data_IF_218651512024
#
_entry.id   IF_218651512024
#
_cell.length_a   1.000
_cell.length_b   1.000
_cell.length_c   1.000
_cell.angle_alpha   90.00
_cell.angle_beta   90.00
_cell.angle_gamma   90.00
#
_symmetry.space_group_name_H-M   'P 1'
#
loop_
_entity.id
_entity.type
_entity.pdbx_description
1 polymer ?
#
# COMPACT_ATOMS: atom_id res chain seq x y z
N UNK A 1 -15.65 3.90 12.03
CA UNK A 1 -14.94 4.91 10.89
C UNK A 1 -13.77 5.35 11.73
N UNK A 2 -12.26 4.66 11.31
CA UNK A 2 -11.19 4.88 11.64
C UNK A 2 -10.25 5.82 10.95
N UNK A 3 -9.68 6.50 11.93
CA UNK A 3 -8.76 7.57 11.44
C UNK A 3 -7.37 7.06 10.97
N UNK A 4 -7.00 7.57 9.80
CA UNK A 4 -5.36 6.97 9.40
C UNK A 4 -4.81 8.13 9.69
N UNK A 5 -3.57 7.53 10.49
CA UNK A 5 -2.96 9.15 11.13
C UNK A 5 -1.86 9.97 10.42
N UNK A 6 -1.33 8.86 9.11
CA UNK A 6 -0.48 9.19 7.83
C UNK A 6 -0.37 7.87 7.40
N UNK A 7 0.44 8.25 6.30
CA UNK A 7 0.95 7.27 5.67
C UNK A 7 2.43 6.88 4.60
N UNK A 8 3.44 6.17 5.02
CA UNK A 8 4.80 5.72 4.85
C UNK A 8 5.66 7.34 5.15
N UNK A 9 5.49 7.88 6.09
CA UNK A 9 5.62 9.33 6.87
C UNK A 9 7.04 9.19 6.44
N UNK A 10 8.21 8.04 6.70
CA UNK A 10 9.64 7.88 6.39
C UNK A 10 9.89 8.48 5.34
N UNK A 11 9.40 7.82 4.32
CA UNK A 11 9.23 8.58 2.52
C UNK A 11 8.70 9.60 2.37
N UNK A 12 7.55 10.00 2.79
CA UNK A 12 7.01 11.56 2.24
C UNK A 12 7.65 12.47 3.12
N UNK A 13 8.22 12.45 4.14
CA UNK A 13 8.43 13.82 5.24
C UNK A 13 9.74 13.94 5.11
N UNK A 14 10.33 14.82 5.71
CA UNK A 14 12.02 15.15 5.55
C UNK A 14 11.93 14.84 6.68
N UNK A 15 13.40 14.76 7.36
CA UNK A 15 13.92 14.04 8.72
C UNK A 15 14.04 12.54 8.97
N UNK A 16 13.65 11.72 8.28
CA UNK A 16 12.98 10.30 8.56
C UNK A 16 14.88 9.69 7.12
N UNK A 17 14.00 9.56 6.48
CA UNK A 17 15.09 8.71 4.98
C UNK A 17 15.88 9.70 4.37
N UNK A 18 17.32 9.32 4.25
CA UNK A 18 18.01 10.68 3.91
C UNK A 18 17.25 11.06 2.35
N UNK A 19 17.85 12.25 1.98
CA UNK A 19 17.30 12.91 0.79
C UNK A 19 16.38 14.37 1.13
N UNK A 20 16.70 14.97 0.32
CA UNK A 20 15.79 16.40 0.22
C UNK A 20 14.44 16.70 -0.37
N UNK A 21 14.04 15.57 -1.14
CA UNK A 21 12.50 15.61 -1.74
C UNK A 21 12.25 14.03 -1.60
N UNK A 22 10.98 13.69 -1.69
CA UNK A 22 10.00 12.41 -1.91
C UNK A 22 10.78 11.77 -2.61
N UNK A 23 11.23 12.51 -4.33
CA UNK A 23 11.89 11.62 -5.35
C UNK A 23 12.88 11.22 -4.85
N UNK A 24 14.35 11.95 -4.31
CA UNK A 24 15.62 11.53 -3.75
C UNK A 24 15.22 10.51 -2.93
N UNK A 25 14.17 10.81 -2.11
CA UNK A 25 14.15 9.21 -1.00
C UNK A 25 14.14 8.22 -1.96
N UNK A 26 13.00 7.95 -2.87
CA UNK A 26 12.32 7.01 -3.54
C UNK A 26 13.53 6.29 -4.38
N UNK A 27 14.49 7.60 -5.01
CA UNK A 27 14.98 7.01 -5.95
C UNK A 27 16.09 6.14 -5.11
N UNK A 28 16.84 6.62 -3.88
CA UNK A 28 17.82 6.02 -2.91
C UNK A 28 17.09 5.00 -3.05
N UNK A 29 15.49 4.72 -1.96
CA UNK A 29 15.38 3.19 -1.63
C UNK A 29 15.45 2.32 -3.24
N UNK A 30 14.68 2.61 -4.34
CA UNK A 30 14.76 1.79 -5.50
C UNK A 30 16.49 1.01 -5.90
N UNK A 31 17.65 2.09 -5.03
CA UNK A 31 18.81 1.61 -5.72
C UNK A 31 20.06 1.24 -4.58
N UNK A 32 19.31 1.04 -3.48
CA UNK A 32 19.96 0.91 -2.19
C UNK A 32 20.17 -0.41 -2.06
N UNK A 33 21.39 -1.11 -1.70
CA UNK A 33 21.77 -2.23 -1.37
C UNK A 33 21.37 -2.77 0.30
N UNK A 34 21.62 -4.13 0.56
CA UNK A 34 21.13 -4.08 2.12
C UNK A 34 22.38 -3.53 2.87
N UNK A 35 22.89 -3.19 2.73
CA UNK A 35 24.23 -2.33 4.10
C UNK A 35 22.66 -0.67 3.96
N UNK A 36 22.26 -0.06 3.04
CA UNK A 36 21.71 0.75 3.15
C UNK A 36 20.56 0.71 4.43
N UNK A 37 19.76 -0.33 3.73
CA UNK A 37 18.71 -0.65 4.43
C UNK A 37 18.72 -1.43 5.70
N UNK A 38 19.72 -2.29 5.97
CA UNK A 38 20.12 -1.99 7.32
C UNK A 38 20.60 -1.18 8.19
N UNK A 39 21.23 -0.21 7.41
CA UNK A 39 21.23 1.20 8.21
C UNK A 39 20.52 1.91 9.00
N UNK A 40 19.12 1.88 8.67
CA UNK A 40 18.12 2.31 9.11
C UNK A 40 17.59 2.47 10.01
N UNK A 41 17.77 1.64 11.27
CA UNK A 41 17.72 1.77 12.74
C UNK A 41 17.33 2.89 13.47
N UNK A 42 17.95 4.21 13.36
CA UNK A 42 17.60 5.61 13.72
C UNK A 42 16.69 6.42 12.56
N UNK A 43 16.47 5.73 11.52
CA UNK A 43 14.83 6.17 11.01
C UNK A 43 13.83 5.75 11.47
N UNK A 44 14.04 4.27 11.90
CA UNK A 44 12.87 3.63 12.97
C UNK A 44 12.88 3.88 14.30
N UNK A 45 13.90 4.47 14.98
CA UNK A 45 13.61 4.96 16.25
C UNK A 45 12.86 6.22 16.29
N UNK A 46 12.86 7.42 15.54
CA UNK A 46 12.69 8.65 15.00
C UNK A 46 11.45 8.55 14.95
N UNK A 47 10.74 7.60 13.78
CA UNK A 47 9.48 7.14 13.60
C UNK A 47 9.05 6.66 14.84
N UNK A 48 9.30 5.81 15.59
CA UNK A 48 8.54 5.63 16.52
C UNK A 48 8.43 6.31 17.91
N UNK A 49 9.11 7.56 17.91
CA UNK A 49 8.89 8.53 18.97
C UNK A 49 7.76 9.51 18.25
N UNK A 50 7.83 9.55 17.37
CA UNK A 50 7.17 10.36 16.60
C UNK A 50 5.55 10.27 16.39
N UNK A 51 5.45 8.86 15.59
CA UNK A 51 4.08 8.28 15.62
C UNK A 51 3.23 8.29 16.49
N UNK A 52 3.44 7.86 17.95
CA UNK A 52 2.51 8.64 19.52
C UNK A 52 2.39 9.71 19.53
N UNK A 53 3.00 10.76 19.37
CA UNK A 53 2.70 12.44 19.07
C UNK A 53 1.22 12.57 17.82
N UNK A 54 1.84 11.91 16.95
CA UNK A 54 0.52 12.38 15.95
C UNK A 54 -1.08 11.43 16.51
N UNK A 55 -0.67 10.29 16.99
CA UNK A 55 -1.86 9.53 17.68
C UNK A 55 -2.11 10.46 18.89
N UNK A 56 -1.70 11.09 19.89
CA UNK A 56 -2.25 11.87 20.90
C UNK A 56 -2.75 13.05 20.31
N UNK A 57 -2.43 13.43 19.00
CA UNK A 57 -2.65 14.84 18.71
C UNK A 57 -4.14 14.70 17.54
N UNK A 58 -4.24 13.42 17.16
CA UNK A 58 -5.59 12.60 16.24
C UNK A 58 -6.84 12.83 17.39
N UNK A 59 -6.05 11.82 18.64
CA UNK A 59 -7.45 11.88 20.13
C UNK A 59 -8.09 13.12 20.70
N UNK A 60 -7.05 14.29 20.36
CA UNK A 60 -7.53 15.40 20.81
C UNK A 60 -9.00 16.05 20.30
N UNK A 61 -8.81 15.56 19.23
CA UNK A 61 -10.13 15.56 17.59
C UNK A 61 -10.68 14.90 17.71
N UNK A 62 -10.69 13.53 17.22
CA UNK A 62 -11.48 12.31 17.14
C UNK A 62 -11.02 11.61 18.36
N UNK A 63 -12.67 10.92 18.49
CA UNK A 63 -12.94 9.93 19.19
C UNK A 63 -13.16 8.55 18.92
N UNK A 64 -12.89 7.96 17.88
CA UNK A 64 -12.94 6.89 17.36
C UNK A 64 -11.46 6.05 17.23
N UNK A 65 -11.44 5.14 16.37
CA UNK A 65 -10.39 4.19 16.74
C UNK A 65 -9.14 5.08 15.34
N UNK A 66 -7.79 4.49 15.78
CA UNK A 66 -6.96 5.30 15.28
C UNK A 66 -5.82 4.30 14.78
N UNK A 67 -5.75 4.06 13.96
CA UNK A 67 -4.02 3.65 12.83
C UNK A 67 -3.07 4.32 12.12
N UNK A 68 -2.39 3.70 11.62
CA UNK A 68 -1.62 4.68 10.59
C UNK A 68 -0.98 3.01 9.31
N UNK A 69 -0.61 4.26 8.36
CA UNK A 69 -0.41 2.83 7.41
C UNK A 69 0.82 2.92 6.63
N UNK A 70 1.34 1.92 7.18
CA UNK A 70 3.15 2.12 7.45
C UNK A 70 3.52 1.23 6.08
N UNK A 71 4.46 1.38 5.61
CA UNK A 71 5.46 0.62 4.31
C UNK A 71 5.47 -0.49 5.13
N UNK A 72 6.01 -1.28 4.13
CA UNK A 72 7.11 -2.35 4.41
C UNK A 72 8.50 -2.52 4.81
N UNK A 73 8.76 -1.39 5.06
CA UNK A 73 10.29 -1.14 5.38
C UNK A 73 10.22 -0.66 6.79
N UNK A 74 8.90 -0.30 7.28
CA UNK A 74 8.95 0.89 8.41
C UNK A 74 8.39 0.11 9.35
N UNK A 75 9.42 -0.41 10.81
CA UNK A 75 8.96 -1.30 12.08
C UNK A 75 8.21 -0.72 12.69
N UNK A 76 6.90 -0.33 13.14
CA UNK A 76 6.25 0.37 13.79
C UNK A 76 6.20 -0.21 15.11
N UNK A 77 6.17 0.83 16.10
CA UNK A 77 5.41 0.46 17.45
C UNK A 77 3.37 0.80 17.60
N UNK A 78 3.29 -0.07 17.65
CA UNK A 78 1.93 -0.34 17.30
C UNK A 78 0.75 0.37 18.77
N UNK A 79 1.44 0.23 19.86
CA UNK A 79 0.79 0.24 20.76
C UNK A 79 -0.32 2.14 21.61
N UNK A 80 0.28 2.93 20.48
CA UNK A 80 -0.37 3.68 20.41
C UNK A 80 -1.61 3.92 19.64
N UNK A 81 -1.55 3.00 18.72
CA UNK A 81 -2.63 2.89 17.71
C UNK A 81 -3.87 1.77 17.97
N UNK A 82 -4.94 1.51 17.39
CA UNK A 82 -6.09 0.32 17.83
C UNK A 82 -6.31 -0.57 16.92
N UNK A 83 -5.74 -0.37 15.75
CA UNK A 83 -5.37 -0.99 13.97
C UNK A 83 -3.72 -1.27 14.26
N UNK A 84 -3.39 -2.13 13.48
CA UNK A 84 -2.17 -2.43 12.63
C UNK A 84 -2.55 -1.80 10.88
N UNK A 85 -2.11 -0.91 10.74
CA UNK A 85 -2.29 -0.46 9.44
C UNK A 85 -1.16 -0.80 8.36
N UNK A 86 -1.16 -1.63 7.08
CA UNK A 86 -0.39 -1.98 6.57
C UNK A 86 -0.29 -1.64 5.02
N UNK A 87 0.86 -1.32 3.86
CA UNK A 87 0.64 -1.64 2.56
C UNK A 87 0.71 -3.04 2.61
N UNK A 88 0.01 -3.78 2.03
CA UNK A 88 0.99 -5.12 1.71
C UNK A 88 0.89 -5.48 0.03
N UNK A 89 1.77 -4.87 -0.24
CA UNK A 89 2.36 -5.37 -1.72
C UNK A 89 2.83 -6.80 -2.20
N UNK A 90 2.27 -7.84 -2.68
CA UNK A 90 3.22 -8.61 -2.79
C UNK A 90 3.42 -8.35 -4.39
N UNK A 91 4.86 -9.18 -4.25
CA UNK A 91 5.59 -9.11 -5.63
C UNK A 91 6.21 -9.95 -5.82
N UNK A 92 7.24 -10.75 -7.25
CA UNK A 92 7.95 -11.93 -7.46
C UNK A 92 8.90 -11.84 -5.82
N UNK A 93 9.74 -11.07 -4.99
CA UNK A 93 10.68 -11.35 -4.47
C UNK A 93 10.25 -11.63 -2.88
N UNK A 94 9.04 -11.94 -2.05
CA UNK A 94 8.00 -11.94 -1.51
C UNK A 94 7.23 -12.48 -1.62
N UNK A 95 6.94 -13.53 -2.93
CA UNK A 95 5.89 -14.28 -3.18
C UNK A 95 5.91 -15.52 -1.73
N UNK A 96 6.97 -16.05 -1.52
CA UNK A 96 7.28 -17.47 -0.80
C UNK A 96 7.10 -16.68 0.55
N UNK A 97 7.34 -15.56 1.27
CA UNK A 97 7.08 -14.88 2.36
C UNK A 97 6.14 -13.76 2.91
N UNK A 98 5.36 -13.77 1.41
CA UNK A 98 4.15 -13.09 2.32
C UNK A 98 3.11 -13.08 3.04
N UNK A 99 2.64 -14.16 3.09
CA UNK A 99 2.04 -14.63 4.25
C UNK A 99 2.29 -15.08 5.84
N UNK A 100 3.56 -15.01 5.52
CA UNK A 100 4.54 -14.84 7.11
C UNK A 100 4.78 -13.61 7.31
N UNK A 101 5.15 -12.62 6.17
CA UNK A 101 4.72 -10.87 6.65
C UNK A 101 3.24 -10.42 7.16
N UNK A 102 2.30 -11.28 6.59
CA UNK A 102 0.69 -10.88 7.28
C UNK A 102 0.93 -11.41 8.99
N UNK A 103 1.14 -12.61 9.27
CA UNK A 103 1.26 -13.41 10.49
C UNK A 103 2.22 -12.76 11.15
N UNK A 104 3.41 -12.30 10.84
CA UNK A 104 4.16 -10.95 11.38
C UNK A 104 3.12 -9.75 12.25
N UNK A 105 2.59 -9.40 11.53
CA UNK A 105 1.80 -8.03 11.62
C UNK A 105 0.49 -8.60 12.73
N UNK A 106 -0.23 -9.71 12.10
CA UNK A 106 -1.58 -10.14 13.41
C UNK A 106 -0.59 -10.69 14.59
N UNK A 107 0.70 -11.20 14.91
CA UNK A 107 1.15 -11.52 15.98
C UNK A 107 1.22 -10.45 17.09
N UNK A 108 1.06 -8.88 16.76
CA UNK A 108 0.90 -7.80 17.43
C UNK A 108 -0.80 -7.83 18.26
N UNK A 109 -1.20 -8.89 17.99
CA UNK A 109 -2.48 -8.81 18.70
C UNK A 109 -3.75 -8.20 18.95
N UNK A 110 -3.85 -7.15 17.40
CA UNK A 110 -4.50 -6.13 17.20
C UNK A 110 -5.10 -6.39 15.65
N UNK A 111 -6.05 -6.20 15.35
CA UNK A 111 -6.42 -6.35 14.23
C UNK A 111 -5.84 -5.82 13.38
N UNK A 112 -5.75 -6.28 12.11
CA UNK A 112 -4.76 -5.87 11.29
C UNK A 112 -5.92 -5.49 9.71
N UNK A 113 -5.19 -4.42 9.20
CA UNK A 113 -5.55 -3.62 8.23
C UNK A 113 -4.85 -3.43 6.95
N UNK A 114 -5.17 -3.69 5.94
CA UNK A 114 -4.38 -3.60 4.50
C UNK A 114 -4.85 -2.34 3.75
N UNK A 115 -4.42 -1.11 4.56
CA UNK A 115 -4.24 0.21 4.08
C UNK A 115 -4.51 0.68 2.52
N UNK A 116 -3.03 -0.65 2.06
CA UNK A 116 -2.96 -0.09 0.57
C UNK A 116 -2.59 -1.49 0.04
N UNK A 117 -2.76 -2.14 -1.26
CA UNK A 117 -2.71 -3.11 -2.10
C UNK A 117 -3.54 -3.01 -3.52
N UNK A 118 -2.77 -3.17 -4.13
CA UNK A 118 -3.81 -3.55 -5.44
C UNK A 118 -2.07 -3.53 -6.85
N UNK A 119 -2.90 -3.80 -8.24
CA UNK A 119 -1.15 -3.43 -8.98
C UNK A 119 -2.08 -2.64 -10.73
N UNK A 120 -1.05 -2.01 -11.15
CA UNK A 120 -1.41 -1.52 -12.54
C UNK A 120 -2.22 -2.88 -14.15
N UNK A 121 -2.69 -2.43 -14.96
CA UNK A 121 -3.20 -3.30 -15.91
C UNK A 121 -2.67 -3.84 -16.77
N UNK A 122 -1.21 -4.18 -16.64
CA UNK A 122 -0.30 -4.56 -17.80
C UNK A 122 -0.03 -6.18 -17.41
N UNK A 123 0.43 -7.10 -18.43
CA UNK A 123 1.21 -8.72 -17.97
C UNK A 123 2.53 -8.46 -17.13
N UNK A 124 1.87 -8.65 -15.54
CA UNK A 124 3.62 -9.16 -14.86
C UNK A 124 3.75 -7.82 -14.30
N UNK A 125 2.48 -6.63 -13.97
CA UNK A 125 2.68 -5.82 -12.95
C UNK A 125 2.53 -6.07 -11.52
N UNK A 126 1.40 -7.22 -11.49
CA UNK A 126 1.59 -8.11 -10.43
C UNK A 126 2.86 -8.36 -9.57
N UNK A 127 3.69 -8.77 -9.96
CA UNK A 127 5.13 -9.17 -10.04
C UNK A 127 6.18 -7.69 -9.15
N UNK A 128 5.74 -6.72 -9.38
CA UNK A 128 6.00 -5.52 -9.57
C UNK A 128 5.56 -4.86 -8.01
N UNK A 129 4.83 -5.25 -7.40
CA UNK A 129 4.92 -4.75 -6.30
C UNK A 129 3.77 -3.20 -5.99
N UNK A 130 4.09 -2.21 -5.39
CA UNK A 130 4.29 -0.89 -4.92
C UNK A 130 4.80 0.20 -6.61
N UNK A 131 5.76 -1.05 -6.71
CA UNK A 131 6.66 -0.27 -8.39
C UNK A 131 5.48 -0.39 -9.25
N UNK A 132 4.96 -0.85 -9.80
CA UNK A 132 3.86 -1.33 -10.79
C UNK A 132 3.78 0.07 -11.54
N UNK A 133 3.74 0.75 -10.99
CA UNK A 133 2.99 2.23 -11.82
C UNK A 133 4.46 2.80 -12.93
N UNK A 134 5.89 2.37 -12.50
CA UNK A 134 6.59 2.10 -13.10
C UNK A 134 6.58 1.41 -14.45
N UNK A 135 5.81 1.56 -15.62
CA UNK A 135 5.73 1.12 -16.55
C UNK A 135 6.90 0.51 -17.57
N UNK A 136 7.37 -0.97 -17.53
CA UNK A 136 8.22 -1.30 -18.60
C UNK A 136 8.02 -0.59 -20.27
N UNK A 137 8.90 -0.30 -20.33
CA UNK A 137 8.68 0.02 -22.29
C UNK A 137 8.21 -1.16 -22.80
N UNK A 138 7.30 -1.27 -23.77
CA UNK A 138 7.13 -2.34 -24.19
C UNK A 138 5.91 -2.80 -23.67
N UNK A 139 5.23 -2.21 -22.37
CA UNK A 139 4.44 -3.10 -21.38
C UNK A 139 3.16 -3.35 -22.26
N UNK A 140 2.41 -5.07 -22.35
CA UNK A 140 1.50 -5.21 -23.10
C UNK A 140 0.44 -5.13 -21.95
N UNK A 141 -1.17 -3.89 -22.00
CA UNK A 141 -2.09 -3.90 -21.29
C UNK A 141 -2.82 -5.31 -21.14
N UNK A 142 -2.89 -5.41 -20.04
CA UNK A 142 -3.67 -6.91 -19.29
C UNK A 142 -4.96 -6.36 -18.03
N UNK A 143 -5.92 -6.36 -18.39
CA UNK A 143 -6.78 -6.09 -17.31
C UNK A 143 -7.14 -7.40 -16.74
N UNK A 144 -6.95 -8.36 -16.91
CA UNK A 144 -7.12 -9.54 -16.17
C UNK A 144 -6.20 -9.65 -15.02
N UNK A 145 -4.67 -9.01 -15.46
CA UNK A 145 -3.59 -8.89 -14.25
C UNK A 145 -4.23 -8.67 -13.00
N UNK A 146 -4.82 -7.26 -13.41
CA UNK A 146 -5.42 -6.62 -11.99
C UNK A 146 -6.51 -7.51 -11.38
N UNK A 147 -7.69 -7.89 -12.08
CA UNK A 147 -8.37 -9.04 -11.33
C UNK A 147 -7.87 -10.27 -10.74
N UNK A 148 -6.79 -11.18 -11.38
CA UNK A 148 -6.01 -11.96 -10.77
C UNK A 148 -5.24 -11.21 -9.50
N UNK A 149 -4.52 -10.70 -9.63
CA UNK A 149 -4.25 -10.20 -8.60
C UNK A 149 -5.32 -9.67 -7.17
N UNK A 150 -5.99 -8.79 -7.20
CA UNK A 150 -7.79 -8.77 -6.55
C UNK A 150 -7.99 -9.93 -6.02
N UNK A 151 -8.24 -11.13 -6.40
CA UNK A 151 -8.45 -12.14 -5.98
C UNK A 151 -8.35 -13.20 -5.26
N UNK A 152 -6.46 -13.08 -6.09
CA UNK A 152 -5.11 -13.79 -5.02
C UNK A 152 -5.48 -12.55 -3.49
N UNK A 153 -5.25 -12.04 -3.79
CA UNK A 153 -4.65 -11.07 -2.61
C UNK A 153 -5.91 -11.25 -1.74
N UNK A 154 -6.98 -10.70 -1.81
CA UNK A 154 -7.86 -10.86 -1.28
C UNK A 154 -8.38 -12.43 -0.60
N UNK A 155 -8.26 -13.19 -1.36
CA UNK A 155 -7.84 -14.72 -1.01
C UNK A 155 -7.05 -14.95 0.37
N UNK A 156 -6.26 -14.40 0.10
CA UNK A 156 -4.40 -14.66 0.89
C UNK A 156 -5.25 -14.07 2.36
N UNK A 157 -5.84 -12.59 2.13
CA UNK A 157 -6.13 -11.55 3.27
C UNK A 157 -7.12 -12.34 4.22
N UNK A 158 -8.42 -12.38 3.95
CA UNK A 158 -9.26 -13.62 4.30
C UNK A 158 -8.93 -14.74 4.80
N UNK A 159 -8.06 -15.70 4.49
CA UNK A 159 -7.47 -16.84 5.38
C UNK A 159 -6.73 -16.83 6.55
N UNK A 160 -6.38 -16.24 6.11
CA UNK A 160 -4.96 -15.35 7.58
C UNK A 160 -5.46 -14.64 8.18
N UNK A 161 -6.96 -14.33 8.06
CA UNK A 161 -8.00 -13.16 9.33
C UNK A 161 -7.17 -11.86 9.06
N UNK A 162 -7.15 -11.06 7.66
CA UNK A 162 -6.84 -9.55 7.81
C UNK A 162 -8.56 -9.44 8.27
N UNK A 163 -8.62 -8.34 9.35
CA UNK A 163 -9.53 -7.35 9.28
C UNK A 163 -10.42 -6.53 7.82
N UNK A 164 -9.88 -6.24 6.86
CA UNK A 164 -10.06 -5.18 6.00
C UNK A 164 -8.98 -4.79 5.09
N UNK A 165 -8.97 -5.07 4.04
CA UNK A 165 -7.99 -4.34 2.81
C UNK A 165 -8.73 -3.31 1.98
N UNK A 166 -7.90 -2.22 1.49
CA UNK A 166 -8.44 -1.87 0.50
C UNK A 166 -8.17 -1.25 -0.59
N UNK A 167 -8.14 -1.48 -1.64
CA UNK A 167 -7.72 -1.38 -3.10
C UNK A 167 -7.24 0.49 -3.36
N UNK A 168 -5.72 0.34 -3.75
CA UNK A 168 -5.18 1.81 -4.09
C UNK A 168 -5.44 1.27 -5.44
N UNK A 169 -5.87 2.28 -6.10
CA UNK A 169 -7.47 3.31 -5.21
C UNK A 169 -8.28 3.46 -6.35
N UNK A 170 -9.76 3.94 -6.44
CA UNK A 170 -10.61 3.95 -7.11
C UNK A 170 -10.18 4.69 -8.87
N UNK A 171 -9.19 5.32 -8.75
CA UNK A 171 -8.76 6.28 -10.21
C UNK A 171 -7.36 6.89 -9.61
N UNK A 172 -6.80 6.73 -10.90
CA UNK A 172 -5.84 7.81 -11.04
C UNK A 172 -5.91 8.76 -11.93
N UNK A 173 -6.53 9.65 -11.19
CA UNK A 173 -6.84 11.03 -11.70
C UNK A 173 -5.06 11.89 -12.59
N UNK A 174 -4.24 11.60 -11.87
CA UNK A 174 -3.38 11.97 -12.72
C UNK A 174 -2.42 11.12 -14.10
N UNK A 175 -3.31 10.17 -14.20
CA UNK A 175 -2.93 9.16 -15.84
C UNK A 175 -4.12 9.20 -16.31
N UNK A 176 -4.87 10.04 -17.44
CA UNK A 176 -5.61 9.99 -18.14
C UNK A 176 -5.36 9.04 -19.53
N UNK A 177 -5.97 8.53 -20.05
CA UNK A 177 -6.00 7.64 -21.51
C UNK A 177 -4.91 6.63 -21.83
N UNK A 178 -3.94 7.11 -22.57
CA UNK A 178 -2.71 6.30 -22.67
C UNK A 178 -1.64 5.80 -21.59
N UNK A 179 -2.09 6.88 -20.55
CA UNK A 179 -0.84 6.91 -19.11
C UNK A 179 -1.78 6.22 -18.42
N UNK A 180 -2.72 5.50 -18.29
CA UNK A 180 -3.85 4.55 -17.34
C UNK A 180 -2.85 3.34 -17.29
N UNK A 181 -2.18 2.91 -18.36
CA UNK A 181 -1.50 1.62 -18.02
C UNK A 181 -0.43 1.63 -16.65
N UNK A 182 0.11 3.07 -16.53
CA UNK A 182 0.96 3.00 -15.02
C UNK A 182 -0.42 3.24 -13.57
N UNK A 183 -1.53 2.96 -13.87
CA UNK A 183 -2.68 3.52 -13.12
C UNK A 183 -3.07 2.24 -11.99
N UNK A 184 -2.96 2.17 -10.63
CA UNK A 184 -4.15 1.00 -10.34
C UNK A 184 -4.92 1.10 -10.21
N UNK A 185 -5.74 2.31 -10.58
CA UNK A 185 -6.85 3.01 -10.44
C UNK A 185 -7.93 1.37 -11.13
N UNK A 186 -9.17 1.08 -10.23
CA UNK A 186 -10.51 0.31 -10.66
C UNK A 186 -10.73 0.71 -12.21
N UNK A 187 -11.47 2.14 -12.24
CA UNK A 187 -11.68 3.00 -13.54
C UNK A 187 -10.62 3.43 -14.11
N UNK A 188 -10.74 3.75 -15.53
CA UNK A 188 -9.96 4.59 -16.80
C UNK A 188 -10.23 5.57 -16.59
N UNK A 189 -9.00 6.46 -16.51
CA UNK A 189 -9.77 7.95 -16.79
C UNK A 189 -10.13 8.16 -18.00
N UNK A 190 -10.71 9.16 -18.99
CA UNK A 190 -10.89 8.95 -20.10
C UNK A 190 -10.30 10.64 -19.97
N UNK A 191 -10.70 11.51 -19.34
CA UNK A 191 -10.56 12.94 -19.27
C UNK A 191 -10.20 13.09 -17.57
N UNK A 192 -10.52 14.58 -16.94
CA UNK A 192 -10.23 14.57 -15.70
C UNK A 192 -11.67 14.52 -15.25
N UNK A 193 -13.00 14.20 -15.68
CA UNK A 193 -14.18 14.00 -15.34
C UNK A 193 -14.62 12.62 -15.48
N UNK A 194 -14.38 12.16 -16.72
CA UNK A 194 -14.95 11.17 -17.33
C UNK A 194 -14.46 9.34 -17.12
N UNK A 195 -14.65 8.63 -16.66
CA UNK A 195 -14.13 7.62 -16.58
C UNK A 195 -14.89 6.39 -16.79
N UNK A 196 -14.56 5.03 -17.05
CA UNK A 196 -15.15 3.93 -17.47
C UNK A 196 -14.48 2.97 -16.63
N UNK A 197 -14.95 1.51 -16.06
CA UNK A 197 -14.66 0.82 -15.18
C UNK A 197 -14.17 -0.43 -15.73
N UNK A 198 -12.54 -0.63 -15.36
CA UNK A 198 -11.33 -1.90 -15.73
C UNK A 198 -12.62 -3.29 -15.50
N UNK A 199 -12.08 -4.15 -15.75
CA UNK A 199 -12.35 -5.53 -15.58
C UNK A 199 -12.55 -5.90 -13.50
N UNK A 200 -11.09 -5.44 -13.13
CA UNK A 200 -11.26 -5.44 -11.80
C UNK A 200 -12.41 -4.73 -10.63
N UNK A 201 -13.18 -3.49 -11.24
CA UNK A 201 -14.10 -3.24 -10.66
C UNK A 201 -15.09 -3.63 -10.92
N UNK A 202 -15.67 -4.61 -11.79
CA UNK A 202 -16.33 -5.94 -11.82
C UNK A 202 -16.21 -6.86 -11.18
N UNK A 203 -14.46 -7.19 -11.07
CA UNK A 203 -14.98 -8.52 -10.18
C UNK A 203 -14.72 -7.81 -8.33
N UNK A 204 -14.56 -6.70 -8.63
CA UNK A 204 -14.62 -6.26 -6.95
C UNK A 204 -16.07 -6.43 -6.95
N UNK A 205 -16.90 -5.87 -7.35
CA UNK A 205 -18.87 -5.39 -7.17
C UNK A 205 -19.26 -6.99 -7.24
N UNK A 206 -18.47 -8.04 -7.62
CA UNK A 206 -19.17 -9.78 -7.76
C UNK A 206 -18.88 -10.24 -6.58
N UNK A 207 -17.58 -9.72 -5.93
CA UNK A 207 -16.87 -10.51 -4.93
C UNK A 207 -17.65 -10.00 -3.86
N UNK A 208 -18.18 -8.85 -3.46
CA UNK A 208 -18.42 -7.97 -2.44
C UNK A 208 -19.90 -8.24 -1.94
N UNK A 209 -20.52 -9.00 -3.31
CA UNK A 209 -21.87 -8.86 -3.02
C UNK A 209 -22.21 -10.23 -2.79
N UNK A 210 -21.35 -11.06 -2.41
CA UNK A 210 -21.29 -12.63 -2.13
C UNK A 210 -21.33 -12.73 -0.38
N UNK A 211 -20.20 -11.61 -0.14
CA UNK A 211 -20.35 -11.78 1.28
C UNK A 211 -21.50 -10.91 1.66
#
# INVERSE_FOLDING_TARGET
MVFVAGCEISAFCGGFLPGDTYGDRLRTMASADMEWWSSLGPVQERLNDFLPQIAATVRTHFGGQVTYASAPWEFVDWGAFDLVGIDAYRAAYNVDSFRDELRGHLAHGKPVAVTEYGTCAYRGAGERGGMAWEVPYGAVPDEDEQARYFTELLDIFEEEGVDTALWFTFAGYSRPGEHDLGSYGVVRMLDERRWEPKKVFHTMAARYQRG
#
